data_IF_538442169889
#
_entry.id   IF_538442169889
#
_cell.length_a   1.000
_cell.length_b   1.000
_cell.length_c   1.000
_cell.angle_alpha   90.00
_cell.angle_beta   90.00
_cell.angle_gamma   90.00
#
_symmetry.space_group_name_H-M   'P 1'
#
loop_
_entity.id
_entity.type
_entity.pdbx_description
1 polymer ?
#
# COMPACT_ATOMS: atom_id res chain seq x y z
N UNK A 1 17.62 -23.31 15.96
CA UNK A 1 16.44 -22.67 15.17
C UNK A 1 16.03 -21.65 16.42
N UNK A 2 17.19 -20.90 16.70
CA UNK A 2 16.80 -19.69 17.97
C UNK A 2 16.67 -18.18 17.27
N UNK A 3 18.24 -17.94 16.42
CA UNK A 3 18.23 -16.36 16.07
C UNK A 3 17.14 -15.75 15.49
N UNK A 4 16.35 -16.27 14.56
CA UNK A 4 15.51 -15.92 13.77
C UNK A 4 14.37 -14.83 14.78
N UNK A 5 14.01 -15.63 15.63
CA UNK A 5 12.72 -15.00 16.88
C UNK A 5 13.48 -14.29 17.61
N UNK A 6 14.30 -14.42 17.93
CA UNK A 6 14.86 -12.70 18.79
C UNK A 6 15.19 -11.56 17.86
N UNK A 7 15.68 -11.58 16.68
CA UNK A 7 15.57 -10.95 15.49
C UNK A 7 13.96 -10.17 15.56
N UNK A 8 13.01 -11.50 14.98
CA UNK A 8 11.83 -10.97 14.87
C UNK A 8 11.23 -9.69 16.14
N UNK A 9 11.68 -10.54 17.49
CA UNK A 9 11.32 -9.12 18.74
C UNK A 9 12.09 -8.06 19.07
N UNK A 10 12.77 -7.76 17.80
CA UNK A 10 13.78 -6.60 18.29
C UNK A 10 13.37 -5.44 17.57
N UNK A 11 12.60 -6.08 15.95
CA UNK A 11 12.35 -5.10 15.02
C UNK A 11 10.94 -4.57 15.39
N UNK A 12 9.99 -5.43 16.64
CA UNK A 12 9.02 -4.88 17.14
C UNK A 12 9.08 -3.25 18.33
N UNK A 13 10.27 -3.42 17.91
CA UNK A 13 10.34 -2.11 19.05
C UNK A 13 10.63 -0.91 17.99
N UNK A 14 9.60 0.05 18.98
CA UNK A 14 9.66 1.71 18.53
C UNK A 14 10.93 2.52 17.42
N UNK A 15 11.91 1.33 17.81
CA UNK A 15 13.33 2.09 17.12
C UNK A 15 14.25 0.82 17.10
N UNK A 16 14.61 0.75 16.25
CA UNK A 16 16.11 0.06 15.23
C UNK A 16 16.89 0.75 15.28
N UNK A 17 18.40 0.61 16.22
CA UNK A 17 19.03 1.66 15.87
C UNK A 17 20.82 0.93 14.76
N UNK A 18 21.24 1.43 14.58
CA UNK A 18 22.43 1.14 13.71
C UNK A 18 23.84 0.62 15.02
N UNK A 19 24.14 0.10 14.93
CA UNK A 19 25.83 -0.18 15.56
C UNK A 19 27.22 -0.39 14.69
N UNK A 20 27.94 0.31 14.78
CA UNK A 20 28.98 0.09 14.13
C UNK A 20 30.00 -0.91 14.91
N UNK A 21 30.56 -1.48 13.47
CA UNK A 21 31.26 -2.98 13.51
C UNK A 21 32.83 -2.36 14.06
N UNK A 22 33.07 -1.27 14.28
CA UNK A 22 34.26 -0.78 15.51
C UNK A 22 33.07 0.01 16.43
N UNK A 23 33.50 -0.96 17.88
CA UNK A 23 33.32 -0.40 19.34
C UNK A 23 31.90 0.31 19.78
N UNK A 24 31.02 -0.40 19.09
CA UNK A 24 29.40 -0.88 19.56
C UNK A 24 28.95 0.46 19.85
N UNK A 25 29.53 1.81 19.23
CA UNK A 25 28.37 2.85 19.33
C UNK A 25 27.48 2.76 18.95
N UNK A 26 26.01 3.55 19.16
CA UNK A 26 24.80 3.45 18.61
C UNK A 26 25.12 5.02 17.48
N UNK A 27 24.90 4.77 16.39
CA UNK A 27 25.00 6.09 15.71
C UNK A 27 23.96 6.65 14.97
N UNK A 28 22.87 6.10 14.93
CA UNK A 28 21.76 6.67 14.01
C UNK A 28 20.24 6.14 14.38
N UNK A 29 19.24 6.37 14.80
CA UNK A 29 18.23 6.10 14.38
C UNK A 29 17.33 5.62 13.03
N UNK A 30 17.17 4.11 12.68
CA UNK A 30 16.92 3.64 11.17
C UNK A 30 15.55 3.77 11.34
N UNK A 31 14.98 4.82 10.04
CA UNK A 31 13.77 4.76 9.53
C UNK A 31 13.16 3.25 9.30
N UNK A 32 11.88 3.34 9.71
CA UNK A 32 11.13 2.00 10.02
C UNK A 32 10.87 1.45 8.61
N UNK A 33 10.18 2.46 7.53
CA UNK A 33 10.60 2.07 6.00
C UNK A 33 11.51 1.59 5.46
N UNK A 34 13.03 1.67 5.82
CA UNK A 34 14.25 0.93 5.91
C UNK A 34 14.29 -0.10 6.06
N UNK A 35 13.58 -0.71 7.41
CA UNK A 35 13.72 -1.58 8.29
C UNK A 35 12.50 -3.08 7.44
N UNK A 36 11.36 -2.08 6.99
CA UNK A 36 10.83 -3.34 6.18
C UNK A 36 11.24 -3.73 5.17
N UNK A 37 12.08 -2.61 4.33
CA UNK A 37 12.72 -2.85 3.06
C UNK A 37 13.71 -3.93 3.05
N UNK A 38 14.59 -3.65 3.96
CA UNK A 38 15.59 -4.21 4.31
C UNK A 38 15.16 -5.68 4.88
N UNK A 39 13.93 -6.05 5.59
CA UNK A 39 13.42 -7.19 6.05
C UNK A 39 13.19 -8.16 4.71
N UNK A 40 12.02 -7.12 3.46
CA UNK A 40 12.05 -8.11 2.31
C UNK A 40 13.48 -8.68 2.16
N UNK A 41 14.23 -8.25 1.27
CA UNK A 41 15.44 -7.99 0.85
C UNK A 41 16.14 -9.74 1.58
N UNK A 42 16.13 -9.43 3.40
CA UNK A 42 16.60 -10.53 3.97
C UNK A 42 15.98 -11.83 3.96
N UNK A 43 14.79 -11.76 3.80
CA UNK A 43 13.76 -12.58 3.93
C UNK A 43 13.78 -13.44 2.37
N UNK A 44 14.04 -12.91 0.81
CA UNK A 44 14.65 -13.17 0.24
C UNK A 44 15.83 -13.79 -0.84
N UNK A 45 16.65 -13.40 0.35
CA UNK A 45 18.21 -13.77 0.34
C UNK A 45 17.95 -15.29 1.25
N UNK A 46 17.48 -15.99 0.25
CA UNK A 46 17.58 -17.65 0.58
C UNK A 46 18.92 -18.22 0.77
N UNK A 47 20.27 -18.71 1.28
CA UNK A 47 21.17 -19.30 1.31
C UNK A 47 21.94 -18.26 1.31
N UNK A 48 22.83 -18.27 2.31
CA UNK A 48 24.31 -18.12 2.50
C UNK A 48 25.08 -19.30 1.76
N UNK A 49 25.45 -18.82 0.39
CA UNK A 49 26.37 -20.12 -0.13
C UNK A 49 26.14 -19.71 -1.73
N UNK A 50 27.75 -19.47 -2.06
CA UNK A 50 27.53 -19.44 -3.28
C UNK A 50 27.16 -19.80 -4.87
N UNK A 51 26.66 -18.88 -5.61
CA UNK A 51 26.35 -18.94 -6.67
C UNK A 51 26.44 -17.59 -7.46
N UNK A 52 27.37 -18.10 -8.70
CA UNK A 52 27.62 -17.09 -9.73
C UNK A 52 26.44 -16.25 -10.19
N UNK A 53 26.47 -14.85 -10.37
CA UNK A 53 25.22 -14.07 -11.08
C UNK A 53 25.33 -14.38 -12.29
N UNK A 54 23.40 -14.93 -11.89
CA UNK A 54 22.84 -14.91 -13.03
C UNK A 54 21.78 -13.65 -13.19
N UNK A 55 21.93 -12.89 -13.99
CA UNK A 55 21.61 -11.53 -14.41
C UNK A 55 19.98 -11.37 -14.18
N UNK A 56 19.36 -11.42 -13.41
CA UNK A 56 17.92 -11.81 -12.42
C UNK A 56 17.58 -9.89 -12.53
N UNK A 57 17.31 -9.33 -13.05
CA UNK A 57 17.11 -7.79 -12.83
C UNK A 57 16.26 -7.79 -11.91
N UNK A 58 16.15 -7.71 -10.86
CA UNK A 58 15.30 -7.48 -9.77
C UNK A 58 14.85 -5.59 -9.88
N UNK A 59 13.69 -5.62 -10.43
CA UNK A 59 12.97 -4.27 -10.89
C UNK A 59 12.46 -3.63 -9.87
N UNK A 60 13.39 -3.15 -9.03
CA UNK A 60 12.77 -2.43 -7.92
C UNK A 60 12.52 -1.12 -8.99
N UNK A 61 11.26 0.04 -7.76
CA UNK A 61 11.48 1.30 -8.55
C UNK A 61 12.51 2.00 -9.02
N UNK A 62 13.45 2.04 -9.09
CA UNK A 62 14.81 2.79 -8.89
C UNK A 62 14.94 2.65 -10.62
N UNK A 63 14.22 1.90 -11.42
CA UNK A 63 14.88 1.87 -12.67
C UNK A 63 13.27 2.27 -13.73
N UNK A 64 12.59 3.59 -13.08
CA UNK A 64 11.13 3.59 -13.54
C UNK A 64 11.63 5.16 -14.30
N UNK A 65 11.46 5.22 -14.91
CA UNK A 65 11.41 6.70 -15.81
C UNK A 65 9.97 7.14 -16.89
N UNK A 66 9.62 7.99 -16.59
CA UNK A 66 7.39 8.04 -16.42
C UNK A 66 7.66 8.75 -18.20
N UNK A 67 8.63 9.10 -18.73
CA UNK A 67 8.84 9.32 -20.17
C UNK A 67 8.70 8.04 -21.14
N UNK A 68 9.32 6.95 -20.44
CA UNK A 68 9.46 6.07 -21.16
C UNK A 68 8.84 4.63 -21.42
N UNK A 69 8.54 4.87 -19.83
CA UNK A 69 7.51 3.72 -19.20
C UNK A 69 5.82 3.63 -19.78
N UNK A 70 5.75 2.12 -20.18
CA UNK A 70 4.45 1.85 -20.32
C UNK A 70 3.52 2.02 -19.33
N UNK A 71 2.47 2.04 -19.79
CA UNK A 71 0.97 2.21 -19.00
C UNK A 71 0.66 0.88 -17.70
N UNK A 72 1.73 -0.35 -17.86
CA UNK A 72 1.70 -1.11 -16.78
C UNK A 72 2.43 -0.71 -15.90
N UNK A 73 3.90 -0.20 -16.37
CA UNK A 73 4.85 0.10 -15.32
C UNK A 73 4.15 1.29 -14.71
N UNK A 74 3.70 2.49 -15.21
CA UNK A 74 3.26 2.90 -14.94
C UNK A 74 1.70 3.04 -13.52
N UNK A 75 1.41 2.25 -13.97
CA UNK A 75 -0.08 2.04 -13.47
C UNK A 75 0.64 1.16 -11.51
N UNK A 76 1.44 0.27 -11.80
CA UNK A 76 2.08 -0.45 -10.87
C UNK A 76 2.85 0.60 -10.03
N UNK A 77 3.87 1.18 -10.35
CA UNK A 77 4.63 2.80 -9.80
C UNK A 77 3.55 3.52 -8.95
N UNK A 78 2.61 4.01 -9.78
CA UNK A 78 1.54 4.51 -8.78
C UNK A 78 1.11 3.83 -7.26
N UNK A 79 0.55 2.18 -7.51
CA UNK A 79 0.12 1.51 -6.69
C UNK A 79 1.62 1.80 -5.44
N UNK A 80 2.60 1.48 -6.20
CA UNK A 80 3.54 1.20 -5.44
C UNK A 80 3.91 2.49 -4.15
N UNK A 81 3.94 3.19 -5.14
CA UNK A 81 4.21 4.95 -4.21
C UNK A 81 3.03 5.22 -3.58
N UNK A 82 1.92 4.93 -3.94
CA UNK A 82 0.35 5.52 -3.02
C UNK A 82 0.43 4.68 -1.64
N UNK A 83 0.89 3.17 -1.64
CA UNK A 83 0.70 2.39 -0.69
C UNK A 83 2.20 2.56 0.37
N UNK A 84 3.26 2.89 -0.01
CA UNK A 84 4.39 3.29 0.35
C UNK A 84 3.83 4.90 1.64
N UNK A 85 3.01 6.23 0.66
CA UNK A 85 2.85 7.01 1.40
C UNK A 85 1.81 6.53 2.62
N UNK A 86 0.75 5.89 2.39
CA UNK A 86 -0.38 5.87 3.03
C UNK A 86 0.19 4.64 4.14
N UNK A 87 1.49 4.30 4.25
CA UNK A 87 1.92 3.50 5.46
C UNK A 87 2.98 4.50 6.14
N UNK A 88 3.94 5.31 5.41
CA UNK A 88 4.92 6.18 6.27
C UNK A 88 4.58 7.31 6.46
N UNK A 89 3.68 8.17 5.47
CA UNK A 89 3.64 9.33 5.88
C UNK A 89 2.95 9.93 7.13
N UNK A 90 3.74 10.71 7.82
CA UNK A 90 4.08 11.59 9.24
C UNK A 90 2.90 12.23 9.59
N UNK A 91 2.01 13.23 8.50
CA UNK A 91 0.86 13.82 8.47
C UNK A 91 0.10 12.93 8.53
N UNK A 92 -0.18 11.46 7.96
CA UNK A 92 -1.11 10.32 7.76
C UNK A 92 -1.26 10.27 9.52
N UNK A 93 0.01 10.08 9.65
CA UNK A 93 -0.04 8.82 11.60
C UNK A 93 -0.81 10.12 12.69
N UNK A 94 0.02 11.47 12.39
CA UNK A 94 -0.77 12.70 13.19
C UNK A 94 -1.56 13.15 13.15
N UNK A 95 -2.86 12.99 11.87
CA UNK A 95 -4.18 12.64 11.64
C UNK A 95 -4.91 11.85 12.15
N UNK A 96 -4.18 10.91 12.78
CA UNK A 96 -4.99 9.45 13.12
C UNK A 96 -4.73 8.51 12.37
N UNK A 97 -4.18 8.23 10.95
CA UNK A 97 -4.14 7.00 10.55
C UNK A 97 -3.32 6.28 10.64
N UNK A 98 -3.07 5.14 11.69
CA UNK A 98 -1.82 4.35 11.57
C UNK A 98 -2.82 3.19 10.69
N UNK A 99 -2.40 3.05 9.55
CA UNK A 99 -2.70 1.86 8.66
C UNK A 99 -1.95 0.99 8.32
N UNK A 100 -2.61 -0.18 8.81
CA UNK A 100 -1.85 -2.37 8.78
C UNK A 100 -2.79 -2.46 7.30
N UNK A 101 -2.33 -2.35 6.13
CA UNK A 101 -2.19 -3.13 4.34
C UNK A 101 -3.65 -4.44 5.00
N UNK A 102 -4.24 -4.93 4.16
CA UNK A 102 -5.01 -6.00 4.65
C UNK A 102 -5.56 -5.96 3.30
N UNK A 103 -5.64 -7.71 3.07
CA UNK A 103 -6.04 -8.37 2.00
C UNK A 103 -4.83 -8.03 0.94
N UNK A 104 -5.10 -7.68 -0.55
CA UNK A 104 -3.47 -7.89 -1.17
C UNK A 104 -3.02 -6.73 -0.97
N UNK A 105 -1.82 -7.35 -1.16
CA UNK A 105 -0.21 -6.68 -1.34
C UNK A 105 -0.65 -5.62 -2.66
N UNK A 106 -0.18 -4.37 -2.75
CA UNK A 106 0.63 -3.45 -3.61
C UNK A 106 2.08 -4.65 -4.25
N UNK A 107 1.65 -4.34 -6.05
CA UNK A 107 3.05 -4.80 -6.74
C UNK A 107 4.21 -5.11 -5.74
N UNK A 108 5.23 -5.79 -6.15
CA UNK A 108 6.05 -5.58 -5.75
C UNK A 108 7.30 -4.84 -7.17
N UNK A 109 6.54 -4.59 -7.91
CA UNK A 109 7.60 -4.18 -9.13
C UNK A 109 6.75 -3.58 -10.33
N UNK A 110 7.48 -2.83 -10.87
CA UNK A 110 6.92 -2.30 -12.49
C UNK A 110 6.66 -3.26 -12.98
N UNK A 111 7.06 -4.50 -13.27
CA UNK A 111 6.51 -5.29 -14.10
C UNK A 111 5.56 -6.12 -13.77
N UNK A 112 4.95 -6.44 -13.17
CA UNK A 112 4.14 -7.61 -12.09
C UNK A 112 2.92 -7.00 -12.92
N UNK A 113 1.88 -8.25 -12.81
CA UNK A 113 0.79 -8.39 -13.83
C UNK A 113 0.19 -7.50 -12.64
N UNK A 114 -0.90 -6.60 -13.84
CA UNK A 114 -2.04 -5.65 -13.49
C UNK A 114 -2.84 -6.31 -12.95
N UNK A 115 -3.14 -6.14 -11.03
CA UNK A 115 -4.27 -6.35 -10.48
C UNK A 115 -5.07 -5.67 -10.54
N UNK A 116 -6.66 -5.89 -11.73
CA UNK A 116 -7.59 -4.97 -11.60
C UNK A 116 -8.67 -5.20 -10.30
N UNK A 117 -8.83 -4.02 -9.61
CA UNK A 117 -9.52 -3.65 -8.22
C UNK A 117 -9.65 -2.73 -7.40
N UNK A 118 -9.68 -2.72 -6.45
CA UNK A 118 -8.98 -1.80 -5.59
C UNK A 118 -7.80 -1.92 -5.23
N UNK A 119 -7.23 -0.91 -5.59
CA UNK A 119 -5.15 -0.42 -5.32
C UNK A 119 -4.78 -0.76 -3.97
N UNK A 120 -5.52 -0.43 -3.15
CA UNK A 120 -5.12 -0.26 -1.58
C UNK A 120 -6.35 -0.54 -1.36
N UNK A 121 -6.24 -1.68 0.38
CA UNK A 121 -7.01 -1.47 1.31
C UNK A 121 -6.32 -1.96 2.86
N UNK A 122 -7.19 -1.27 3.69
CA UNK A 122 -6.11 -1.06 4.83
C UNK A 122 -7.10 -0.76 6.40
N UNK A 123 -6.29 -1.20 7.44
CA UNK A 123 -7.12 -1.24 8.32
C UNK A 123 -6.80 -0.66 9.39
N UNK A 124 -7.63 0.64 10.36
CA UNK A 124 -7.09 1.64 10.87
C UNK A 124 -6.47 1.39 12.35
N UNK A 125 -5.38 0.82 12.57
CA UNK A 125 -5.20 0.40 14.15
C UNK A 125 -5.69 1.82 15.44
N UNK A 126 -5.62 3.13 14.84
CA UNK A 126 -5.99 3.94 15.65
C UNK A 126 -6.92 3.82 16.33
N UNK A 127 -7.48 2.94 17.82
CA UNK A 127 -8.43 3.02 18.62
C UNK A 127 -9.68 4.10 18.81
N UNK A 128 -8.75 5.03 18.83
CA UNK A 128 -9.35 6.12 18.78
C UNK A 128 -10.31 6.78 17.92
N UNK A 129 -10.19 6.40 16.61
CA UNK A 129 -10.71 6.78 15.12
C UNK A 129 -11.76 5.97 15.11
N UNK A 130 -12.44 6.94 14.94
CA UNK A 130 -14.24 6.23 13.80
C UNK A 130 -13.73 6.20 12.35
N UNK A 131 -13.27 6.01 11.73
CA UNK A 131 -12.40 5.33 10.37
C UNK A 131 -12.10 3.88 10.99
N UNK A 132 -12.34 2.86 10.45
CA UNK A 132 -11.78 1.30 10.61
C UNK A 132 -11.06 1.20 9.63
N UNK A 133 -11.42 1.27 8.18
CA UNK A 133 -10.65 1.20 7.19
C UNK A 133 -10.43 1.97 6.12
N UNK A 134 -9.34 1.77 5.44
CA UNK A 134 -8.91 3.18 4.23
C UNK A 134 -9.19 1.91 2.94
N UNK A 135 -10.05 2.79 2.05
CA UNK A 135 -9.59 2.25 0.71
C UNK A 135 -9.45 2.71 -0.34
N UNK A 136 -7.84 2.98 -0.86
CA UNK A 136 -6.87 3.59 -2.22
C UNK A 136 -7.49 2.89 -3.45
N UNK A 137 -7.44 4.13 -4.28
CA UNK A 137 -7.14 4.08 -5.81
C UNK A 137 -5.81 4.97 -6.29
N UNK A 138 -5.07 4.44 -6.51
CA UNK A 138 -4.24 4.99 -7.38
C UNK A 138 -4.16 5.16 -8.64
N UNK A 139 -3.72 7.10 -9.30
CA UNK A 139 -3.47 6.88 -10.74
C UNK A 139 -1.83 8.21 -10.81
N UNK A 140 -1.36 7.16 -11.90
CA UNK A 140 -0.47 8.04 -12.44
C UNK A 140 -0.72 9.10 -13.00
N UNK A 141 -0.07 10.73 -13.01
CA UNK A 141 0.29 11.65 -13.57
C UNK A 141 -1.07 12.16 -14.06
N UNK A 142 -1.77 11.99 -15.36
CA UNK A 142 -2.85 12.68 -15.77
C UNK A 142 -4.54 11.68 -15.71
N UNK A 143 -3.73 10.53 -15.15
CA UNK A 143 -4.82 9.49 -15.17
C UNK A 143 -6.24 9.73 -14.23
N UNK A 144 -7.27 9.35 -14.41
CA UNK A 144 -8.65 9.51 -13.89
C UNK A 144 -9.01 8.37 -13.67
N UNK A 145 -10.15 8.43 -12.20
CA UNK A 145 -11.60 8.26 -11.59
C UNK A 145 -12.02 7.17 -13.12
N UNK A 146 -12.14 5.63 -13.32
CA UNK A 146 -13.10 5.64 -14.62
C UNK A 146 -14.37 5.39 -14.53
N UNK A 147 -15.23 5.15 -15.38
CA UNK A 147 -16.26 4.89 -15.34
C UNK A 147 -16.86 3.33 -15.84
N UNK A 148 -17.42 2.55 -14.67
CA UNK A 148 -17.71 1.33 -15.18
C UNK A 148 -18.64 0.93 -15.53
N UNK A 149 -19.28 -0.43 -15.92
CA UNK A 149 -20.69 -1.13 -15.82
C UNK A 149 -21.77 -0.62 -14.57
N UNK A 150 -20.45 -0.72 -12.84
CA UNK A 150 -21.26 -0.83 -11.52
C UNK A 150 -21.00 0.77 -11.43
N UNK A 151 -21.03 1.87 -12.14
CA UNK A 151 -20.76 3.02 -12.13
C UNK A 151 -18.87 3.45 -11.98
N UNK A 152 -18.73 4.98 -11.21
CA UNK A 152 -17.48 5.52 -11.08
C UNK A 152 -16.52 4.70 -10.01
N UNK A 153 -15.38 4.49 -10.74
CA UNK A 153 -14.24 3.95 -9.51
C UNK A 153 -14.80 4.17 -8.04
N UNK A 154 -14.42 3.65 -6.94
CA UNK A 154 -14.94 4.09 -5.74
C UNK A 154 -15.99 4.69 -5.00
N UNK A 155 -17.26 4.50 -6.12
CA UNK A 155 -18.18 4.38 -5.94
C UNK A 155 -19.13 3.07 -4.72
N UNK A 156 -20.13 3.29 -4.25
CA UNK A 156 -20.94 2.91 -3.48
C UNK A 156 -21.06 0.80 -4.49
N UNK A 157 -22.00 1.46 -5.89
CA UNK A 157 -22.23 0.61 -6.59
C UNK A 157 -20.70 -0.19 -6.94
N UNK A 158 -19.80 0.51 -6.97
CA UNK A 158 -18.64 0.08 -7.97
C UNK A 158 -17.77 -1.03 -6.52
N UNK A 159 -17.61 -0.66 -5.57
CA UNK A 159 -17.24 -0.87 -4.48
C UNK A 159 -17.73 -2.94 -4.53
N UNK A 160 -19.04 -2.52 -3.93
CA UNK A 160 -20.01 -3.50 -4.12
C UNK A 160 -19.96 -4.62 -5.03
N UNK A 161 -19.95 -4.08 -6.42
CA UNK A 161 -20.22 -4.37 -7.95
C UNK A 161 -22.18 -4.82 -8.21
N UNK A 162 -22.86 -3.62 -7.38
CA UNK A 162 -24.20 -3.97 -7.50
C UNK A 162 -24.88 -4.49 -9.16
N UNK A 163 -24.19 -3.62 -9.94
CA UNK A 163 -24.93 -4.13 -11.40
C UNK A 163 -24.03 -5.33 -11.92
N UNK A 164 -22.70 -6.12 -11.76
CA UNK A 164 -22.50 -7.40 -12.07
C UNK A 164 -21.96 -8.04 -11.48
N UNK A 165 -22.79 -8.07 -9.85
CA UNK A 165 -22.51 -8.67 -8.65
C UNK A 165 -20.55 -9.12 -8.80
N UNK A 166 -19.84 -8.50 -8.82
CA UNK A 166 -18.85 -8.67 -8.45
C UNK A 166 -18.20 -8.07 -7.63
N UNK A 167 -17.92 -7.90 -6.41
CA UNK A 167 -17.94 -7.38 -5.48
C UNK A 167 -16.26 -7.08 -5.28
N UNK A 168 -15.31 -5.72 -5.58
CA UNK A 168 -14.40 -5.98 -5.44
C UNK A 168 -13.76 -5.52 -4.17
N UNK A 169 -14.39 -5.19 -2.95
CA UNK A 169 -14.03 -5.46 -1.45
C UNK A 169 -13.91 -6.85 -1.15
N UNK A 170 -14.54 -8.21 -1.30
CA UNK A 170 -14.64 -9.21 -1.99
C UNK A 170 -13.65 -9.83 -2.28
N UNK A 171 -13.06 -9.44 -3.79
CA UNK A 171 -11.78 -9.24 -4.23
C UNK A 171 -10.31 -8.92 -3.63
N UNK A 172 -10.70 -7.98 -2.91
CA UNK A 172 -10.08 -7.26 -2.45
C UNK A 172 -8.94 -7.96 -1.38
N UNK A 173 -9.80 -8.99 -0.60
CA UNK A 173 -9.65 -9.61 0.50
C UNK A 173 -9.22 -11.04 -0.13
N UNK A 174 -9.32 -11.46 -0.92
CA UNK A 174 -9.08 -12.69 -1.29
C UNK A 174 -10.06 -13.79 -1.08
N UNK A 175 -11.77 -13.43 -1.19
CA UNK A 175 -12.68 -13.98 -0.99
C UNK A 175 -12.91 -14.40 0.31
N UNK A 176 -12.08 -13.48 1.34
CA UNK A 176 -13.00 -13.86 2.92
C UNK A 176 -13.95 -13.17 2.86
N UNK A 177 -15.29 -13.87 3.09
CA UNK A 177 -16.48 -13.25 3.06
C UNK A 177 -16.75 -12.84 4.73
N UNK A 178 -16.01 -13.19 5.44
CA UNK A 178 -16.33 -12.77 6.85
C UNK A 178 -15.59 -11.10 6.85
N UNK A 179 -14.06 -11.19 6.44
CA UNK A 179 -13.86 -9.66 6.43
C UNK A 179 -14.35 -8.64 5.48
N UNK A 180 -14.66 -9.28 3.92
CA UNK A 180 -15.34 -8.21 2.91
C UNK A 180 -16.84 -8.15 3.60
N UNK A 181 -17.44 -8.65 4.49
CA UNK A 181 -18.67 -8.20 5.32
C UNK A 181 -18.40 -6.99 6.34
N UNK A 182 -17.63 -7.32 7.15
CA UNK A 182 -16.97 -6.91 7.89
C UNK A 182 -17.13 -4.92 7.17
N UNK A 183 -15.88 -4.83 6.46
CA UNK A 183 -15.28 -3.65 5.74
C UNK A 183 -16.91 -2.88 5.18
N UNK A 184 -17.67 -4.23 4.43
CA UNK A 184 -19.30 -3.31 3.56
C UNK A 184 -20.07 -2.73 5.13
N UNK A 185 -20.16 -3.53 6.04
CA UNK A 185 -20.95 -2.81 7.26
C UNK A 185 -20.29 -1.55 7.47
N UNK A 186 -19.07 -1.14 7.62
CA UNK A 186 -17.91 -0.22 8.00
C UNK A 186 -18.05 0.63 6.97
N UNK A 187 -18.42 1.13 5.42
CA UNK A 187 -18.51 1.39 4.27
C UNK A 187 -20.19 2.41 4.72
N UNK A 188 -21.13 1.08 5.32
CA UNK A 188 -22.60 1.46 5.61
C UNK A 188 -22.51 2.70 6.65
N UNK A 189 -21.88 2.18 8.13
CA UNK A 189 -21.55 3.18 8.87
C UNK A 189 -20.89 4.23 8.97
N UNK A 190 -20.46 4.29 7.84
CA UNK A 190 -19.74 5.83 7.78
C UNK A 190 -18.19 5.78 8.29
N UNK A 191 -17.67 4.28 8.52
CA UNK A 191 -16.20 4.02 9.00
C UNK A 191 -15.42 3.92 8.41
N UNK A 192 -15.38 4.50 6.83
CA UNK A 192 -14.71 4.20 5.76
C UNK A 192 -14.34 5.31 4.93
N UNK A 193 -12.63 5.76 4.86
CA UNK A 193 -12.33 6.91 3.83
C UNK A 193 -11.90 5.63 2.89
N UNK A 194 -12.50 6.56 1.29
CA UNK A 194 -12.61 6.30 0.19
C UNK A 194 -10.95 7.62 -0.28
N UNK A 195 -10.30 7.22 -0.44
CA UNK A 195 -8.91 7.99 -0.70
C UNK A 195 -8.52 7.56 -2.44
N UNK A 196 -8.50 8.70 -3.27
CA UNK A 196 -7.41 8.90 -4.42
C UNK A 196 -6.13 9.51 -4.10
N UNK A 197 -5.09 8.53 -4.34
CA UNK A 197 -3.54 8.85 -4.81
C UNK A 197 -3.22 9.15 -5.59
N UNK A 198 -3.27 10.46 -5.88
CA UNK A 198 -2.54 10.66 -7.39
C UNK A 198 -0.82 11.17 -6.93
N UNK A 199 -0.22 10.48 -7.79
CA UNK A 199 1.17 10.54 -8.42
C UNK A 199 1.82 10.68 -9.27
N UNK A 200 2.55 11.73 -9.21
CA UNK A 200 3.16 12.72 -10.11
C UNK A 200 4.37 11.75 -11.04
N UNK A 201 5.52 12.45 -11.81
CA UNK A 201 6.34 11.58 -12.54
C UNK A 201 7.59 11.55 -11.74
N UNK A 202 7.70 12.17 -10.96
CA UNK A 202 8.63 12.03 -9.60
C UNK A 202 8.79 11.38 -8.56
N UNK A 203 7.29 10.82 -8.76
CA UNK A 203 6.77 9.87 -7.52
C UNK A 203 5.87 10.41 -6.14
N UNK A 204 5.78 11.72 -5.79
CA UNK A 204 5.39 12.67 -5.28
C UNK A 204 4.06 12.58 -5.12
N UNK A 205 3.70 12.15 -4.00
CA UNK A 205 1.98 11.59 -4.18
C UNK A 205 0.60 12.58 -3.35
N UNK A 206 0.11 13.04 -3.92
CA UNK A 206 -1.25 14.08 -3.27
C UNK A 206 -2.39 13.15 -3.04
N UNK A 207 -3.21 13.50 -1.96
CA UNK A 207 -3.94 12.48 -1.30
C UNK A 207 -5.36 12.71 -1.56
N UNK A 208 -6.52 12.58 -1.88
CA UNK A 208 -7.83 13.09 -2.24
C UNK A 208 -9.08 12.49 -1.72
N UNK A 209 -9.61 12.88 -1.16
CA UNK A 209 -11.00 11.92 -0.24
C UNK A 209 -11.49 12.16 -1.44
N UNK A 210 -12.83 10.48 -1.75
CA UNK A 210 -13.74 10.54 -2.87
C UNK A 210 -15.43 9.93 -1.89
N UNK A 211 -16.03 10.62 -2.40
CA UNK A 211 -17.55 10.12 -1.65
C UNK A 211 -17.98 9.31 -1.70
N UNK A 212 -19.18 8.99 -1.42
CA UNK A 212 -19.79 7.40 -2.29
C UNK A 212 -20.63 7.23 -3.27
N UNK A 213 -20.37 8.48 -4.27
CA UNK A 213 -20.72 8.40 -5.56
C UNK A 213 -19.15 8.61 -6.59
N UNK A 214 -18.25 8.44 -5.85
CA UNK A 214 -17.13 8.32 -6.46
C UNK A 214 -16.16 9.70 -7.06
N UNK A 215 -17.06 10.74 -6.56
CA UNK A 215 -16.72 12.18 -6.98
C UNK A 215 -15.52 12.96 -5.87
N UNK A 216 -14.33 12.95 -5.81
CA UNK A 216 -13.61 13.93 -5.53
C UNK A 216 -14.12 14.89 -4.88
N UNK A 217 -14.31 14.99 -3.23
CA UNK A 217 -14.71 16.34 -2.49
C UNK A 217 -13.53 16.80 -1.51
N UNK A 218 -11.99 16.77 -1.81
CA UNK A 218 -11.23 17.40 -0.81
C UNK A 218 -10.14 16.96 -1.15
N UNK A 219 -8.99 17.63 -0.86
CA UNK A 219 -7.28 17.07 -0.18
C UNK A 219 -7.75 15.94 1.13
N UNK A 220 -7.17 15.04 1.05
CA UNK A 220 -7.44 14.22 1.92
C UNK A 220 -5.38 14.42 2.73
N UNK A 221 -5.42 14.20 4.60
CA UNK A 221 -3.95 14.48 4.89
C UNK A 221 -2.74 13.68 4.59
#
# INVERSE_FOLDING_TARGET
MKPTLEMLQSFKREASYAFSSVGGTIITKIPQGELIEAYYKFAKSKDGGKGKPSSNKNKTVDNFDAKTATNKQKGNYGEIKSSDNLLNNQSLKEAGFDLKPVGKSAPTGINDKIVKGIDGLYENANQNSNIKYVIDEAKFGSSQLGKTKDGRQMSNDWLNGAKTRKSRILKAVDGDAKLASKITKALQDQEVERVLSKVDSSGNVKTFRIDAKGDIIGEWP
#
